data_IF_777341660790
#
_entry.id   IF_777341660790
#
_cell.length_a   1.000
_cell.length_b   1.000
_cell.length_c   1.000
_cell.angle_alpha   90.00
_cell.angle_beta   90.00
_cell.angle_gamma   90.00
#
_symmetry.space_group_name_H-M   'P 1'
#
loop_
_entity.id
_entity.type
_entity.pdbx_description
1 polymer ?
#
# COMPACT_ATOMS: atom_id res chain seq x y z
N UNK A 1 6.29 -17.38 13.12
CA UNK A 1 4.80 -17.44 12.57
C UNK A 1 4.43 -16.29 11.80
N UNK A 2 3.34 -16.44 10.69
CA UNK A 2 3.00 -15.04 9.96
C UNK A 2 2.27 -14.48 11.27
N UNK A 3 2.43 -13.14 11.44
CA UNK A 3 1.94 -12.48 12.10
C UNK A 3 0.12 -12.16 11.71
N UNK A 4 -0.77 -12.94 11.90
CA UNK A 4 -2.11 -11.91 11.40
C UNK A 4 -2.07 -10.49 10.61
N UNK A 5 -2.26 -10.39 9.62
CA UNK A 5 -2.41 -9.42 8.94
C UNK A 5 -3.83 -8.56 9.60
N UNK A 6 -5.15 -9.29 9.76
CA UNK A 6 -6.27 -8.82 10.44
C UNK A 6 -5.73 -8.10 11.59
N UNK A 7 -4.83 -9.14 12.57
CA UNK A 7 -5.06 -8.56 13.95
C UNK A 7 -4.26 -7.43 13.56
N UNK A 8 -3.09 -6.98 12.69
CA UNK A 8 -1.71 -5.65 12.74
C UNK A 8 -3.26 -4.72 12.01
N UNK A 9 -4.06 -5.02 11.36
CA UNK A 9 -4.94 -3.96 11.11
C UNK A 9 -5.75 -3.30 11.80
N UNK A 10 -6.43 -4.26 12.40
CA UNK A 10 -6.82 -3.65 13.84
C UNK A 10 -6.41 -3.19 14.45
N UNK A 11 -5.24 -3.59 15.24
CA UNK A 11 -4.24 -2.50 15.99
C UNK A 11 -4.13 -1.13 15.71
N UNK A 12 -4.00 -1.16 14.58
CA UNK A 12 -3.27 0.23 13.48
C UNK A 12 -4.16 1.11 13.24
N UNK A 13 -5.59 0.75 13.00
CA UNK A 13 -6.48 2.27 12.84
C UNK A 13 -7.94 1.33 12.25
N UNK A 14 -9.24 2.02 13.31
CA UNK A 14 -10.10 1.30 12.55
C UNK A 14 -10.76 1.48 11.18
N UNK A 15 -9.89 2.19 10.22
CA UNK A 15 -10.06 3.00 9.11
C UNK A 15 -8.84 1.91 7.95
N UNK A 16 -8.44 0.95 8.72
CA UNK A 16 -7.94 0.28 7.76
C UNK A 16 -8.54 -1.26 7.50
N UNK A 17 -8.44 -1.24 6.18
CA UNK A 17 -8.79 -2.64 5.34
C UNK A 17 -7.61 -3.36 4.73
N UNK A 18 -8.55 -4.35 4.07
CA UNK A 18 -7.89 -5.46 3.79
C UNK A 18 -8.28 -5.54 2.13
N UNK A 19 -7.65 -5.72 1.13
CA UNK A 19 -8.27 -6.62 -0.03
C UNK A 19 -7.20 -7.72 -1.00
N UNK A 20 -7.81 -8.27 -1.78
CA UNK A 20 -6.81 -9.10 -2.57
C UNK A 20 -6.12 -8.43 -3.99
N UNK A 21 -4.72 -8.38 -3.68
CA UNK A 21 -4.46 -8.25 -5.27
C UNK A 21 -3.54 -9.35 -6.13
N UNK A 22 -4.06 -9.40 -7.26
CA UNK A 22 -3.31 -9.87 -8.07
C UNK A 22 -2.03 -9.82 -8.19
N UNK A 23 -0.96 -10.85 -8.36
CA UNK A 23 0.56 -10.63 -8.24
C UNK A 23 0.66 -10.65 -9.87
N UNK A 24 1.49 -9.64 -10.91
CA UNK A 24 2.30 -9.87 -11.88
C UNK A 24 2.98 -11.03 -12.29
N UNK A 25 3.18 -11.73 -11.34
CA UNK A 25 4.32 -12.75 -11.14
C UNK A 25 3.85 -13.92 -11.83
N UNK A 26 4.70 -14.66 -13.42
CA UNK A 26 3.65 -15.58 -13.62
C UNK A 26 2.80 -16.89 -13.20
N UNK A 27 3.30 -17.12 -11.52
CA UNK A 27 1.89 -17.96 -11.32
C UNK A 27 0.95 -16.46 -10.52
N UNK A 28 0.04 -16.94 -11.00
CA UNK A 28 -1.23 -16.08 -10.47
C UNK A 28 -1.32 -16.59 -9.15
N UNK A 29 -0.34 -15.72 -8.36
CA UNK A 29 -0.92 -15.39 -6.42
C UNK A 29 -1.25 -14.29 -6.41
N UNK A 30 -2.40 -14.35 -5.54
CA UNK A 30 -2.86 -13.62 -4.66
C UNK A 30 -2.49 -13.02 -3.46
N UNK A 31 -2.26 -11.99 -3.74
CA UNK A 31 -1.54 -11.22 -2.32
C UNK A 31 -2.74 -10.32 -1.42
N UNK A 32 -2.54 -10.45 -0.02
CA UNK A 32 -3.65 -9.62 0.37
C UNK A 32 -2.52 -7.98 0.67
N UNK A 33 -3.24 -7.03 0.60
CA UNK A 33 -3.06 -5.72 1.11
C UNK A 33 -4.31 -4.90 1.58
N UNK A 34 -3.50 -4.02 2.76
CA UNK A 34 -4.26 -3.40 3.06
C UNK A 34 -4.01 -1.46 2.80
N UNK A 35 -5.12 -1.18 3.26
CA UNK A 35 -5.31 -0.14 2.58
C UNK A 35 -6.31 0.54 3.50
N UNK A 36 -6.33 1.95 3.54
CA UNK A 36 -7.04 2.88 4.52
C UNK A 36 -8.17 3.41 3.62
N UNK A 37 -9.55 3.89 3.99
CA UNK A 37 -10.66 3.91 3.93
C UNK A 37 -11.65 5.01 4.39
N UNK A 38 -10.85 5.55 5.47
CA UNK A 38 -11.85 6.67 6.27
C UNK A 38 -10.58 8.15 6.70
N UNK A 39 -11.14 8.57 7.96
CA UNK A 39 -10.21 9.53 8.67
C UNK A 39 -10.87 11.15 7.99
N UNK A 40 -10.99 11.28 7.04
CA UNK A 40 -12.07 12.14 6.27
C UNK A 40 -12.60 12.35 5.16
N UNK A 41 -13.46 13.01 4.24
CA UNK A 41 -14.11 13.03 3.83
C UNK A 41 -13.49 12.32 1.99
N UNK A 42 -12.46 13.17 2.07
CA UNK A 42 -11.72 12.78 0.62
C UNK A 42 -11.26 11.24 0.86
N UNK A 43 -11.03 10.65 1.72
CA UNK A 43 -10.66 9.17 2.30
C UNK A 43 -11.36 8.58 1.71
N UNK A 44 -13.07 8.96 2.20
CA UNK A 44 -13.81 8.10 2.17
C UNK A 44 -14.77 7.85 1.02
N UNK A 45 -14.71 9.10 -0.12
CA UNK A 45 -14.91 9.44 -1.11
C UNK A 45 -13.73 8.31 -1.76
N UNK A 46 -12.31 8.39 -1.73
CA UNK A 46 -11.87 7.66 -2.44
C UNK A 46 -11.88 6.07 -2.16
N UNK A 47 -12.29 5.68 -0.92
CA UNK A 47 -12.84 4.32 -0.99
C UNK A 47 -13.76 3.92 -1.55
N UNK A 48 -14.96 4.59 -1.87
CA UNK A 48 -15.48 4.27 -2.87
C UNK A 48 -15.16 3.71 -4.05
N UNK A 49 -14.26 4.92 -4.27
CA UNK A 49 -13.93 4.68 -5.91
C UNK A 49 -13.00 3.71 -6.06
N UNK A 50 -12.32 3.32 -5.16
CA UNK A 50 -11.75 1.87 -4.87
C UNK A 50 -12.68 0.90 -4.93
N UNK A 51 -13.51 0.79 -4.44
CA UNK A 51 -14.51 -0.32 -4.21
C UNK A 51 -15.35 -0.58 -5.61
N UNK A 52 -15.66 0.65 -6.70
CA UNK A 52 -16.03 0.37 -7.71
C UNK A 52 -14.60 0.47 -8.72
N UNK A 53 -13.31 0.02 -8.21
CA UNK A 53 -12.27 -0.49 -9.03
C UNK A 53 -11.72 0.82 -10.15
N UNK A 54 -12.31 2.05 -9.84
CA UNK A 54 -11.64 3.12 -10.10
C UNK A 54 -10.53 3.77 -9.35
N UNK A 55 -9.23 3.32 -9.66
CA UNK A 55 -8.48 3.53 -8.99
C UNK A 55 -7.58 4.96 -9.36
N UNK A 56 -7.85 5.54 -10.20
CA UNK A 56 -7.39 6.35 -10.95
C UNK A 56 -7.93 8.00 -10.39
N UNK A 57 -8.94 7.72 -9.86
CA UNK A 57 -9.79 8.92 -9.53
C UNK A 57 -9.71 8.71 -7.72
N UNK A 58 -9.55 7.11 -7.25
CA UNK A 58 -9.18 6.88 -6.06
C UNK A 58 -7.58 8.35 -5.22
N UNK A 59 -6.52 7.53 -6.36
CA UNK A 59 -5.39 8.29 -6.30
C UNK A 59 -5.70 9.98 -6.62
N UNK A 60 -6.15 10.22 -6.86
CA UNK A 60 -6.68 11.71 -7.20
C UNK A 60 -6.73 12.53 -5.83
N UNK A 61 -7.66 11.71 -5.17
CA UNK A 61 -8.34 12.12 -3.69
C UNK A 61 -7.23 12.22 -3.01
N UNK A 62 -6.31 11.08 -2.92
CA UNK A 62 -5.20 10.40 -1.75
C UNK A 62 -4.11 11.56 -2.13
N UNK A 63 -3.82 12.48 -3.38
CA UNK A 63 -2.97 13.13 -3.85
C UNK A 63 -3.30 14.41 -2.89
N UNK A 64 -5.03 14.58 -2.89
CA UNK A 64 -4.88 15.99 -2.58
C UNK A 64 -4.66 15.91 -1.20
N UNK A 65 -5.15 15.04 -0.56
CA UNK A 65 -4.88 14.61 1.04
C UNK A 65 -3.13 14.68 1.56
N UNK A 66 -3.17 14.14 0.69
CA UNK A 66 -1.21 13.98 0.67
C UNK A 66 -0.25 15.25 1.14
N UNK A 67 -1.09 16.39 -0.18
CA UNK A 67 -0.69 17.59 0.06
C UNK A 67 -0.81 18.63 0.91
N UNK A 68 -2.12 18.27 0.90
CA UNK A 68 -2.81 18.90 2.26
C UNK A 68 -2.69 19.41 3.37
N UNK A 69 -2.78 17.68 3.64
CA UNK A 69 -2.96 16.99 4.85
C UNK A 69 -1.63 17.19 5.75
N UNK A 70 -1.73 16.54 7.00
CA UNK A 70 -0.78 16.43 7.93
C UNK A 70 -1.12 15.33 8.43
N UNK A 71 0.13 14.35 9.41
CA UNK A 71 -0.47 13.84 11.06
C UNK A 71 -1.17 12.16 9.82
N UNK A 72 -1.57 11.55 10.80
CA UNK A 72 -2.21 10.47 10.67
C UNK A 72 -3.06 10.52 9.28
N UNK A 73 -3.68 11.50 8.96
CA UNK A 73 -4.59 11.24 7.27
C UNK A 73 -3.58 11.66 6.50
N UNK A 74 -2.64 11.99 6.74
CA UNK A 74 -1.93 12.17 5.55
C UNK A 74 -1.19 10.78 5.32
N UNK A 75 -0.15 10.14 6.45
CA UNK A 75 -0.31 8.50 6.47
C UNK A 75 -0.55 7.87 5.77
N UNK A 76 -1.97 7.93 6.50
CA UNK A 76 -3.42 6.77 5.14
C UNK A 76 -2.86 6.58 3.93
N UNK A 77 -3.05 8.58 3.39
CA UNK A 77 -3.26 8.97 1.81
C UNK A 77 -1.83 8.31 1.60
N UNK A 78 -0.45 8.72 1.87
CA UNK A 78 1.08 7.98 1.23
C UNK A 78 0.47 6.51 1.49
N UNK A 79 -0.10 5.63 2.39
CA UNK A 79 0.00 4.22 2.35
C UNK A 79 -1.11 4.23 1.28
N UNK A 80 -1.99 4.27 0.88
CA UNK A 80 -2.33 4.32 -0.10
C UNK A 80 -2.19 4.94 -1.61
N UNK A 81 -1.17 5.86 -1.60
CA UNK A 81 -0.40 6.08 -2.91
C UNK A 81 0.78 5.00 -2.83
N UNK A 82 1.35 4.39 -1.82
CA UNK A 82 2.15 3.65 -2.00
C UNK A 82 1.40 2.06 -3.10
N UNK A 83 0.42 1.92 -2.62
CA UNK A 83 -0.61 0.57 -2.71
C UNK A 83 -0.71 1.17 -4.76
N UNK A 84 -1.02 2.04 -4.86
CA UNK A 84 -1.61 2.45 -6.38
C UNK A 84 -0.19 2.68 -6.94
N UNK A 85 1.30 3.00 -6.61
CA UNK A 85 2.40 2.78 -7.57
C UNK A 85 2.90 1.57 -7.66
N UNK A 86 2.66 0.63 -6.71
CA UNK A 86 3.02 -1.00 -6.54
C UNK A 86 1.92 -1.54 -7.94
N UNK A 87 0.84 -1.05 -8.12
CA UNK A 87 -0.01 -1.65 -9.16
C UNK A 87 0.49 -0.92 -10.62
N UNK A 88 0.97 -0.19 -10.49
CA UNK A 88 1.71 0.64 -11.51
C UNK A 88 2.90 -0.40 -12.01
N UNK A 89 3.67 -0.90 -11.07
CA UNK A 89 4.64 -2.05 -10.83
C UNK A 89 5.95 -0.39 -10.76
N UNK A 90 5.60 0.21 -10.17
CA UNK A 90 6.70 1.56 -9.73
C UNK A 90 7.08 1.76 -8.19
N UNK A 91 8.26 0.12 -8.25
CA UNK A 91 8.36 -0.06 -6.75
C UNK A 91 8.80 1.39 -6.09
N UNK A 92 9.86 2.40 -6.57
CA UNK A 92 10.60 3.45 -5.85
C UNK A 92 9.55 4.44 -5.42
N UNK A 93 8.41 4.30 -6.14
CA UNK A 93 7.94 5.18 -6.03
C UNK A 93 6.82 4.73 -4.36
N UNK A 94 6.65 3.97 -4.63
CA UNK A 94 6.04 2.79 -3.69
C UNK A 94 7.04 3.39 -2.53
N UNK A 95 8.20 3.13 -1.85
CA UNK A 95 9.00 3.20 -0.99
C UNK A 95 8.96 4.15 -0.51
N UNK A 96 8.68 5.74 -1.45
CA UNK A 96 9.19 6.69 -1.22
C UNK A 96 7.95 7.07 -0.36
N UNK A 97 6.83 6.96 -0.81
CA UNK A 97 5.35 7.01 -0.32
C UNK A 97 5.50 6.21 1.05
N UNK A 98 5.85 5.43 1.42
CA UNK A 98 5.72 4.63 2.70
C UNK A 98 6.70 5.14 3.26
N UNK A 99 7.92 6.22 3.13
CA UNK A 99 8.86 6.86 3.93
C UNK A 99 8.38 7.38 4.51
N UNK A 100 7.47 8.37 3.60
CA UNK A 100 6.44 10.02 3.72
C UNK A 100 5.62 9.36 4.65
N UNK A 101 4.94 8.53 4.94
CA UNK A 101 4.36 7.64 5.98
C UNK A 101 4.48 7.65 7.19
N UNK A 102 5.54 6.79 7.12
CA UNK A 102 6.25 6.31 8.60
C UNK A 102 6.61 8.09 9.45
N UNK A 103 6.92 8.90 8.54
CA UNK A 103 7.57 9.83 8.94
C UNK A 103 6.74 10.74 9.80
N UNK A 104 5.41 10.98 8.84
CA UNK A 104 4.21 11.26 9.64
C UNK A 104 3.00 10.54 10.95
N UNK A 105 4.01 9.27 11.44
CA UNK A 105 3.60 8.60 12.50
C UNK A 105 4.60 8.01 13.41
N UNK A 106 5.90 7.98 13.03
CA UNK A 106 6.68 7.25 13.84
C UNK A 106 6.74 5.89 13.76
N UNK A 107 8.54 5.25 14.27
CA UNK A 107 8.65 3.94 13.86
C UNK A 107 8.31 3.20 15.05
N UNK A 108 7.85 3.46 15.82
CA UNK A 108 7.14 2.99 17.38
C UNK A 108 6.04 2.75 17.58
N UNK A 109 5.20 2.94 16.36
CA UNK A 109 3.49 3.87 16.48
C UNK A 109 3.27 1.92 15.98
N UNK A 110 1.85 1.84 16.20
CA UNK A 110 1.26 0.96 15.27
C UNK A 110 1.17 0.72 13.70
N UNK A 111 0.83 2.02 13.90
CA UNK A 111 1.01 2.48 12.07
C UNK A 111 2.27 2.46 11.69
N UNK A 112 3.37 2.78 12.20
CA UNK A 112 4.93 2.50 11.98
C UNK A 112 5.01 0.92 11.77
N UNK A 113 4.73 0.12 12.58
CA UNK A 113 4.70 -1.39 12.72
C UNK A 113 4.03 -1.68 10.97
N UNK A 114 2.91 -1.37 10.84
CA UNK A 114 2.14 -1.57 9.65
C UNK A 114 3.18 -1.19 8.18
N UNK A 115 3.32 -0.01 8.12
CA UNK A 115 4.25 0.70 7.15
C UNK A 115 5.43 -0.59 7.10
N UNK A 116 6.36 -0.96 8.11
CA UNK A 116 7.38 -1.49 7.59
C UNK A 116 7.16 -2.63 7.52
N UNK A 117 6.12 -3.54 7.81
CA UNK A 117 5.30 -4.73 7.04
C UNK A 117 5.30 -4.61 5.73
N UNK A 118 4.32 -3.57 5.09
CA UNK A 118 4.08 -3.54 3.98
C UNK A 118 5.86 -3.42 3.06
N UNK A 119 6.42 -2.50 3.88
CA UNK A 119 7.34 -1.90 3.05
C UNK A 119 8.53 -3.36 3.04
N UNK A 120 8.40 -4.14 3.90
CA UNK A 120 9.08 -5.89 3.60
C UNK A 120 8.41 -6.35 2.60
N UNK A 121 7.58 -6.57 2.29
CA UNK A 121 6.33 -7.44 1.37
C UNK A 121 6.40 -6.72 0.11
N UNK A 122 6.60 -5.12 -0.24
CA UNK A 122 7.21 -4.88 -1.56
C UNK A 122 8.50 -5.25 -1.85
N UNK A 123 9.39 -5.48 -0.68
CA UNK A 123 11.06 -5.23 -0.83
C UNK A 123 10.79 -7.13 -1.50
N UNK A 124 10.20 -8.16 -0.65
CA UNK A 124 10.63 -9.61 -1.02
C UNK A 124 9.99 -9.93 -2.20
N UNK A 125 8.50 -8.63 -2.56
CA UNK A 125 7.62 -9.16 -3.84
C UNK A 125 8.60 -8.86 -5.33
N UNK A 126 9.23 -7.86 -5.31
CA UNK A 126 9.90 -6.98 -6.24
C UNK A 126 11.26 -7.51 -6.49
N UNK A 127 12.12 -8.34 -5.67
CA UNK A 127 12.98 -9.14 -5.68
C UNK A 127 12.75 -10.47 -6.19
N UNK A 128 11.97 -10.80 -5.93
CA UNK A 128 11.34 -12.12 -6.55
C UNK A 128 10.54 -12.23 -8.31
N UNK A 129 10.36 -10.76 -8.32
CA UNK A 129 9.63 -10.09 -9.95
C UNK A 129 10.73 -9.93 -10.61
N UNK A 130 12.02 -9.60 -10.28
CA UNK A 130 13.19 -9.39 -10.74
C UNK A 130 14.09 -10.93 -11.20
N UNK A 131 13.92 -11.48 -9.91
CA UNK A 131 14.81 -13.26 -10.41
C UNK A 131 13.78 -14.18 -11.31
N UNK A 132 12.50 -13.97 -11.70
CA UNK A 132 11.76 -14.53 -12.51
C UNK A 132 11.62 -14.01 -13.81
N UNK A 133 12.12 -12.33 -13.98
CA UNK A 133 12.28 -12.07 -15.32
C UNK A 133 13.71 -12.31 -16.35
N UNK A 134 14.82 -12.69 -15.12
CA UNK A 134 15.82 -12.79 -15.27
C UNK A 134 16.17 -13.75 -16.10
N UNK A 135 15.20 -15.63 -14.91
CA UNK A 135 15.28 -16.32 -15.30
C UNK A 135 14.43 -16.95 -16.88
N UNK A 136 13.18 -16.06 -17.25
CA UNK A 136 12.59 -15.92 -18.20
C UNK A 136 13.92 -15.43 -19.64
N UNK A 137 14.44 -14.72 -19.47
CA UNK A 137 15.29 -14.26 -20.43
C UNK A 137 16.40 -15.03 -20.78
N UNK A 138 16.27 -15.55 -20.01
CA UNK A 138 17.74 -17.04 -20.16
C UNK A 138 16.67 -18.07 -21.03
N UNK A 139 15.87 -18.12 -21.24
CA UNK A 139 14.92 -19.06 -22.09
C UNK A 139 14.54 -18.52 -23.06
N UNK A 140 15.00 -17.38 -23.65
CA UNK A 140 14.38 -16.38 -25.21
C UNK A 140 15.80 -16.75 -26.47
#
# INVERSE_FOLDING_TARGET
SSLNLGQIVKEASEYAATMPMQSLLPHWVETERVYFDGGNVEMRDAGVCLRENDWDDAADLWKQVYESKKGKVKMRAAFNLALYSEMQNDYQQAVKYLEDALMCVGEESPEGSLIRLYRQQLELYFKENQRLQIQMKRFE
#
